data_IF_090542191343
#
_entry.id   IF_090542191343
#
_cell.length_a   1.000
_cell.length_b   1.000
_cell.length_c   1.000
_cell.angle_alpha   90.00
_cell.angle_beta   90.00
_cell.angle_gamma   90.00
#
_symmetry.space_group_name_H-M   'P 1'
#
loop_
_entity.id
_entity.type
_entity.pdbx_description
1 polymer ?
#
# COMPACT_ATOMS: atom_id res chain seq x y z
N UNK A 1 21.27 27.21 -3.27
CA UNK A 1 21.10 26.06 -3.92
C UNK A 1 19.42 25.52 -4.38
N UNK A 2 19.61 25.94 -5.54
CA UNK A 2 17.79 25.16 -6.19
C UNK A 2 18.61 23.93 -6.32
N UNK A 3 17.95 22.87 -5.80
CA UNK A 3 17.87 21.79 -6.14
C UNK A 3 16.06 21.60 -7.11
N UNK A 4 16.56 21.87 -8.01
CA UNK A 4 15.23 21.54 -8.99
C UNK A 4 15.41 19.94 -8.73
N UNK A 5 14.62 19.67 -8.81
CA UNK A 5 14.61 17.81 -9.03
C UNK A 5 13.62 17.78 -10.34
N UNK A 6 14.40 17.72 -11.11
CA UNK A 6 13.43 17.54 -12.48
C UNK A 6 12.79 16.33 -12.30
N UNK A 7 11.30 16.73 -12.30
CA UNK A 7 10.48 15.70 -12.45
C UNK A 7 10.91 14.68 -13.64
N UNK A 8 12.32 13.55 -13.31
CA UNK A 8 12.23 12.38 -14.09
C UNK A 8 11.03 11.65 -14.47
N UNK A 9 10.38 12.11 -15.74
CA UNK A 9 9.89 10.89 -16.45
C UNK A 9 10.82 9.90 -16.85
N UNK A 10 10.64 8.88 -16.67
CA UNK A 10 11.44 7.66 -17.66
C UNK A 10 12.59 6.76 -16.96
N UNK A 11 11.96 5.37 -17.20
CA UNK A 11 13.16 3.80 -16.76
C UNK A 11 13.34 3.58 -15.76
N UNK A 12 12.63 3.57 -14.61
CA UNK A 12 13.05 3.33 -13.10
C UNK A 12 11.60 2.57 -12.49
N UNK A 13 10.53 3.31 -12.95
CA UNK A 13 9.27 3.09 -12.32
C UNK A 13 8.29 2.06 -12.43
N UNK A 14 8.27 0.82 -11.58
CA UNK A 14 7.14 -0.42 -12.32
C UNK A 14 6.51 -0.19 -12.82
N UNK A 15 5.86 -0.67 -13.67
CA UNK A 15 4.37 -0.82 -14.52
C UNK A 15 3.64 -1.77 -14.22
N UNK A 16 3.83 -2.43 -12.96
CA UNK A 16 2.98 -3.69 -13.00
C UNK A 16 3.40 -3.96 -11.71
N UNK A 17 2.45 -5.40 -11.02
CA UNK A 17 2.89 -5.95 -9.82
C UNK A 17 4.24 -6.93 -10.16
N UNK A 18 5.48 -6.51 -9.67
CA UNK A 18 6.59 -7.10 -9.56
C UNK A 18 7.32 -7.33 -8.25
N UNK A 19 8.47 -8.58 -8.05
CA UNK A 19 9.16 -8.32 -7.46
C UNK A 19 9.55 -7.31 -6.08
N UNK A 20 9.81 -6.77 -6.95
CA UNK A 20 10.33 -4.98 -6.16
C UNK A 20 9.14 -4.64 -5.53
N UNK A 21 7.76 -3.96 -6.00
CA UNK A 21 6.49 -3.93 -5.17
C UNK A 21 6.06 -4.30 -4.20
N UNK A 22 6.12 -5.95 -4.41
CA UNK A 22 6.23 -6.53 -3.74
C UNK A 22 6.62 -6.99 -2.24
N UNK A 23 8.00 -6.77 -2.35
CA UNK A 23 8.96 -6.42 -1.45
C UNK A 23 8.77 -5.02 -0.84
N UNK A 24 8.66 -4.37 -1.51
CA UNK A 24 9.08 -2.63 -0.86
C UNK A 24 7.21 -2.66 -0.06
N UNK A 25 6.16 -3.09 -0.28
CA UNK A 25 4.80 -2.99 0.10
C UNK A 25 5.10 -4.16 1.16
N UNK A 26 5.37 -5.32 0.98
CA UNK A 26 5.79 -6.21 2.45
C UNK A 26 6.63 -5.36 3.26
N UNK A 27 7.63 -5.01 3.13
CA UNK A 27 8.51 -4.18 3.95
C UNK A 27 7.72 -3.16 5.14
N UNK A 28 7.13 -2.34 3.98
CA UNK A 28 6.61 -0.90 4.69
C UNK A 28 4.94 -1.38 5.16
N UNK A 29 4.91 -2.37 4.55
CA UNK A 29 3.52 -2.94 5.91
C UNK A 29 4.21 -3.41 7.05
N UNK A 30 5.06 -4.29 7.02
CA UNK A 30 5.73 -5.02 8.20
C UNK A 30 6.30 -3.79 9.50
N UNK A 31 6.81 -3.03 8.80
CA UNK A 31 6.74 -1.24 9.42
C UNK A 31 5.90 -1.14 10.19
N UNK A 32 5.00 -0.48 9.30
CA UNK A 32 3.91 -0.10 9.96
C UNK A 32 3.25 -1.04 11.11
N UNK A 33 3.20 -2.39 10.37
CA UNK A 33 2.15 -3.19 11.60
C UNK A 33 3.24 -3.77 12.63
N UNK A 34 4.35 -2.97 13.10
CA UNK A 34 4.96 -3.28 14.25
C UNK A 34 4.72 -2.01 14.96
N UNK A 35 4.35 -1.40 14.64
CA UNK A 35 3.97 -0.25 15.35
C UNK A 35 2.21 -0.33 16.47
N UNK A 36 1.77 -1.47 15.68
CA UNK A 36 0.43 -1.69 16.30
C UNK A 36 0.25 -3.16 17.08
N UNK A 37 0.33 -2.87 18.25
CA UNK A 37 0.55 -4.19 19.27
C UNK A 37 -0.25 -5.62 18.66
N UNK A 38 -1.63 -5.43 18.40
CA UNK A 38 -2.50 -6.41 17.67
C UNK A 38 -1.75 -6.97 16.78
N UNK A 39 -1.33 -6.10 15.93
CA UNK A 39 -1.18 -7.15 14.75
C UNK A 39 0.61 -7.75 15.00
N UNK A 40 1.54 -6.89 15.50
CA UNK A 40 2.56 -7.13 15.47
C UNK A 40 2.99 -8.73 15.46
N UNK A 41 2.09 -9.22 16.83
CA UNK A 41 2.56 -10.99 16.57
C UNK A 41 2.35 -11.90 14.92
N UNK A 42 2.03 -11.17 13.91
CA UNK A 42 1.07 -11.69 12.89
C UNK A 42 1.22 -11.20 11.95
N UNK A 43 2.09 -9.65 11.74
CA UNK A 43 2.15 -9.24 10.94
C UNK A 43 2.37 -9.56 9.19
N UNK A 44 3.79 -10.66 9.15
CA UNK A 44 3.93 -11.39 8.18
C UNK A 44 2.84 -12.24 7.37
N UNK A 45 1.84 -12.39 8.15
CA UNK A 45 0.45 -13.36 8.05
C UNK A 45 -0.32 -11.93 7.15
N UNK A 46 -0.45 -10.96 8.51
CA UNK A 46 -0.92 -9.89 8.10
C UNK A 46 -0.75 -9.33 6.78
N UNK A 47 0.28 -8.92 6.21
CA UNK A 47 0.94 -8.12 5.05
C UNK A 47 0.59 -8.98 3.66
N UNK A 48 0.92 -10.58 4.23
CA UNK A 48 1.09 -11.04 2.95
C UNK A 48 -0.20 -11.02 2.53
N UNK A 49 -1.52 -11.79 3.65
CA UNK A 49 -2.67 -11.36 3.39
C UNK A 49 -3.67 -10.16 2.68
N UNK A 50 -2.62 -8.99 2.69
CA UNK A 50 -3.11 -7.50 2.50
C UNK A 50 -2.41 -7.80 0.76
N UNK A 51 -1.16 -7.73 0.67
CA UNK A 51 -0.84 -7.85 -0.94
C UNK A 51 -1.68 -9.03 -1.76
N UNK A 52 -1.85 -10.14 -1.27
CA UNK A 52 -2.47 -10.77 -2.39
C UNK A 52 -3.63 -10.87 -2.60
N UNK A 53 -5.00 -9.92 -1.83
CA UNK A 53 -6.02 -8.70 -1.96
C UNK A 53 -5.56 -7.78 -2.92
N UNK A 54 -4.85 -7.17 -2.33
CA UNK A 54 -4.24 -6.11 -3.13
C UNK A 54 -4.03 -6.67 -4.74
N UNK A 55 -3.01 -7.26 -4.70
CA UNK A 55 -2.82 -7.63 -6.77
C UNK A 55 -3.83 -8.16 -7.52
N UNK A 56 -4.95 -8.40 -6.68
CA UNK A 56 -6.27 -9.03 -7.04
C UNK A 56 -7.60 -8.76 -7.03
N UNK A 57 -7.45 -7.29 -6.71
CA UNK A 57 -8.88 -6.56 -6.65
C UNK A 57 -8.68 -5.46 -7.05
N UNK A 58 -7.21 -4.97 -7.29
CA UNK A 58 -6.81 -3.14 -7.46
C UNK A 58 -5.71 -3.60 -8.69
N UNK A 59 -6.20 -3.13 -9.76
CA UNK A 59 -5.25 -3.15 -10.88
C UNK A 59 -4.54 -1.97 -10.39
N UNK A 60 -2.62 -2.12 -11.03
CA UNK A 60 -1.62 -1.54 -10.90
C UNK A 60 -1.98 -0.08 -10.69
N UNK A 61 -2.42 0.27 -12.09
CA UNK A 61 -2.98 2.18 -12.59
C UNK A 61 -3.59 2.64 -11.32
N UNK A 62 -3.85 1.85 -11.15
CA UNK A 62 -4.93 2.76 -9.36
C UNK A 62 -4.17 2.31 -8.36
N UNK A 63 -3.56 1.21 -8.05
CA UNK A 63 -2.50 1.33 -6.70
C UNK A 63 -1.34 2.33 -6.94
N UNK A 64 -0.49 2.41 -8.36
CA UNK A 64 -0.02 3.38 -8.78
C UNK A 64 -0.07 4.60 -8.19
N UNK A 65 -1.54 4.87 -8.94
CA UNK A 65 -2.10 6.68 -8.70
C UNK A 65 -2.36 6.86 -7.25
N UNK A 66 -2.64 5.77 -6.48
CA UNK A 66 -2.50 5.53 -5.17
C UNK A 66 -1.56 6.13 -4.31
N UNK A 67 -1.19 5.09 -4.55
CA UNK A 67 0.89 5.75 -3.83
C UNK A 67 1.28 6.60 -4.44
N UNK A 68 1.49 7.32 -5.60
CA UNK A 68 2.17 8.69 -5.90
C UNK A 68 0.57 9.65 -5.28
N UNK A 69 -0.42 9.55 -5.00
CA UNK A 69 -1.11 10.77 -3.94
C UNK A 69 -0.73 10.49 -2.76
N UNK A 70 -0.86 9.56 -2.15
CA UNK A 70 -0.40 9.42 -0.50
C UNK A 70 1.36 9.86 -0.41
N UNK A 71 2.21 9.69 -1.38
CA UNK A 71 3.38 10.17 -1.15
C UNK A 71 3.25 12.19 -1.24
N UNK A 72 2.02 12.69 -2.20
CA UNK A 72 2.11 13.88 -2.23
C UNK A 72 1.50 14.76 -0.99
N UNK A 73 0.45 13.50 -0.69
CA UNK A 73 0.11 13.90 0.55
C UNK A 73 -0.84 12.45 1.38
N UNK A 74 -0.62 12.49 2.63
CA UNK A 74 -0.81 11.63 3.15
C UNK A 74 -2.25 11.21 4.04
N UNK A 75 -2.96 12.64 3.56
CA UNK A 75 -4.54 12.06 3.87
C UNK A 75 -5.20 11.91 2.83
N UNK A 76 -4.23 11.67 1.30
CA UNK A 76 -5.68 10.98 0.44
C UNK A 76 -6.28 9.82 0.71
N UNK A 77 -5.53 8.79 1.59
CA UNK A 77 -5.90 7.50 1.95
C UNK A 77 -7.75 7.18 2.73
N UNK A 78 -7.63 8.85 2.70
CA UNK A 78 -8.89 8.82 3.59
C UNK A 78 -9.82 10.07 3.09
N UNK A 79 -9.55 10.62 1.90
CA UNK A 79 -10.61 11.65 1.24
C UNK A 79 -10.24 11.40 -0.19
N UNK A 80 -11.18 11.20 -0.85
CA UNK A 80 -11.75 11.83 -2.07
C UNK A 80 -12.81 10.99 -2.91
N UNK A 81 -13.40 11.71 -3.67
CA UNK A 81 -15.12 10.50 -4.14
C UNK A 81 -15.41 9.49 -4.92
N UNK A 82 -16.11 8.82 -4.91
CA UNK A 82 -16.91 7.86 -5.84
C UNK A 82 -16.58 6.24 -6.07
N UNK A 83 -15.30 6.72 -5.98
CA UNK A 83 -14.35 5.23 -6.83
C UNK A 83 -12.85 5.05 -6.34
N UNK A 84 -12.74 5.30 -5.16
CA UNK A 84 -11.47 5.35 -4.18
C UNK A 84 -10.80 4.23 -3.78
N UNK A 85 -9.94 4.01 -4.56
CA UNK A 85 -8.73 2.55 -4.46
C UNK A 85 -8.08 2.75 -2.67
N UNK A 86 -8.46 4.01 -2.17
CA UNK A 86 -7.87 4.00 -0.98
C UNK A 86 -9.17 3.37 0.04
N UNK A 87 -10.20 3.24 -0.42
CA UNK A 87 -11.23 3.01 0.55
C UNK A 87 -11.41 1.10 -0.04
N UNK A 88 -11.24 0.78 -1.21
CA UNK A 88 -11.08 -0.71 -1.51
C UNK A 88 -9.68 -1.20 -0.22
N UNK A 89 -8.67 -0.66 -0.51
CA UNK A 89 -7.24 -0.95 0.51
C UNK A 89 -7.24 -0.95 1.76
N UNK A 90 -8.07 0.30 2.62
CA UNK A 90 -8.30 0.50 3.85
C UNK A 90 -9.53 -1.09 4.17
N UNK A 91 -10.62 -1.13 3.14
CA UNK A 91 -11.49 -2.95 3.31
C UNK A 91 -10.35 -4.14 3.20
N UNK A 92 -9.79 -4.13 2.61
CA UNK A 92 -8.48 -5.13 2.19
C UNK A 92 -7.70 -5.63 3.70
N UNK A 93 -6.95 -4.24 3.96
CA UNK A 93 -6.19 -3.93 5.43
C UNK A 93 -7.41 -4.70 6.91
N UNK A 94 -8.84 -4.03 6.95
CA UNK A 94 -9.44 -4.35 7.57
C UNK A 94 -9.76 -5.91 7.80
N UNK A 95 -10.19 -6.35 6.73
CA UNK A 95 -10.58 -8.15 6.83
C UNK A 95 -9.34 -9.04 6.99
N UNK A 96 -7.87 -8.47 6.44
CA UNK A 96 -7.09 -9.16 6.89
C UNK A 96 -6.69 -8.94 8.09
N UNK A 97 -6.83 -7.95 9.08
CA UNK A 97 -6.71 -8.18 10.44
C UNK A 97 -7.86 -8.74 11.08
N UNK A 98 -9.34 -8.63 10.24
CA UNK A 98 -10.01 -9.55 11.03
C UNK A 98 -9.94 -11.32 11.27
N UNK A 99 -8.98 -11.88 9.69
CA UNK A 99 -8.37 -12.59 9.95
C UNK A 99 -7.51 -13.21 10.52
N UNK A 100 -6.56 -12.47 10.92
CA UNK A 100 -5.27 -12.54 11.28
C UNK A 100 -5.11 -11.93 12.57
N UNK A 101 -5.69 -10.69 13.09
CA UNK A 101 -5.56 -10.69 14.46
C UNK A 101 -6.22 -10.70 15.77
N UNK A 102 -7.06 -11.75 15.23
CA UNK A 102 -7.28 -12.88 16.96
C UNK A 102 -6.29 -13.73 17.08
N UNK A 103 -5.23 -13.52 17.32
CA UNK A 103 -4.32 -13.55 18.01
C UNK A 103 -4.05 -13.73 19.32
#
# INVERSE_FOLDING_TARGET
>A
MVLLVSACTDEGDPTSYDATVEENFLRGCEVAAEADPAIRPVAPRYCGCAWNRLIAEIDFEDFKKLDDDVKDDPNKIRTDEEDSTGAQLTEIFADCRAQHGRG
#
